data_IF_064083279031
#
_entry.id   IF_064083279031
#
_cell.length_a   1.000
_cell.length_b   1.000
_cell.length_c   1.000
_cell.angle_alpha   90.00
_cell.angle_beta   90.00
_cell.angle_gamma   90.00
#
_symmetry.space_group_name_H-M   'P 1'
#
loop_
_entity.id
_entity.type
_entity.pdbx_description
1 polymer ?
#
# COMPACT_ATOMS: atom_id res chain seq x y z
N UNK A 1 -7.10 2.34 20.55
CA UNK A 1 -6.90 1.10 20.00
C UNK A 1 -7.59 0.91 18.38
N UNK A 2 -6.50 0.72 17.53
CA UNK A 2 -7.00 0.87 15.69
C UNK A 2 -7.78 0.15 15.57
N UNK A 3 -8.62 0.29 14.58
CA UNK A 3 -9.79 -0.24 14.15
C UNK A 3 -8.93 -1.94 13.44
N UNK A 4 -9.81 -2.75 13.33
CA UNK A 4 -9.45 -4.06 12.71
C UNK A 4 -9.10 -3.79 11.28
N UNK A 5 -9.60 -3.00 10.48
CA UNK A 5 -9.66 -3.32 8.92
C UNK A 5 -9.18 -1.66 8.75
N UNK A 6 -7.92 -1.22 8.86
CA UNK A 6 -7.61 0.02 8.31
C UNK A 6 -8.01 0.32 6.94
N UNK A 7 -8.33 1.80 6.61
CA UNK A 7 -8.87 1.98 4.87
C UNK A 7 -7.54 2.29 4.78
N UNK A 8 -6.19 2.63 5.54
CA UNK A 8 -4.80 2.75 5.33
C UNK A 8 -4.03 1.81 5.42
N UNK A 9 -2.97 1.22 5.06
CA UNK A 9 -2.28 0.01 5.75
C UNK A 9 -0.99 0.63 5.12
N UNK A 10 0.71 0.08 5.73
CA UNK A 10 1.82 0.08 5.83
C UNK A 10 2.01 -0.25 4.51
N UNK A 11 3.27 -0.04 3.94
CA UNK A 11 3.98 -0.86 2.58
C UNK A 11 3.95 -2.60 3.29
N UNK A 12 4.56 -2.95 4.16
CA UNK A 12 4.53 -3.90 5.08
C UNK A 12 3.39 -4.61 5.20
N UNK A 13 2.51 -4.03 5.46
CA UNK A 13 0.93 -4.81 5.10
C UNK A 13 0.09 -4.99 4.19
N UNK A 14 0.41 -3.98 3.06
CA UNK A 14 0.07 -4.15 1.90
C UNK A 14 0.65 -5.48 0.83
N UNK A 15 1.84 -5.62 1.33
CA UNK A 15 3.19 -6.55 0.77
C UNK A 15 2.59 -7.54 1.00
N UNK A 16 2.09 -8.12 2.49
CA UNK A 16 1.39 -9.30 3.05
C UNK A 16 -0.41 -9.51 2.17
N UNK A 17 -0.96 -8.69 1.70
CA UNK A 17 -2.02 -8.93 1.58
C UNK A 17 -1.73 -9.05 0.01
N UNK A 18 -0.81 -8.89 -0.94
CA UNK A 18 -0.66 -9.27 -2.35
C UNK A 18 0.90 -9.94 -2.08
N UNK A 19 0.78 -10.85 -0.77
CA UNK A 19 1.92 -11.77 -1.42
C UNK A 19 3.07 -11.63 -1.90
N UNK A 20 3.63 -10.31 -1.76
CA UNK A 20 4.82 -9.90 -2.52
C UNK A 20 5.49 -9.42 -1.48
N UNK A 21 6.99 -8.89 -2.19
CA UNK A 21 7.92 -8.35 -1.18
C UNK A 21 7.69 -6.72 -0.74
N UNK A 22 7.77 -6.46 0.24
CA UNK A 22 7.84 -5.16 0.37
C UNK A 22 8.42 -3.94 -0.58
N UNK A 23 9.44 -4.65 -1.19
CA UNK A 23 10.23 -3.48 -2.34
C UNK A 23 9.40 -3.52 -3.50
N UNK A 24 8.43 -4.75 -3.75
CA UNK A 24 8.02 -5.23 -5.23
C UNK A 24 7.03 -3.50 -4.84
N UNK A 25 6.26 -3.44 -3.38
CA UNK A 25 5.23 -2.27 -2.96
C UNK A 25 5.95 -1.08 -3.64
N UNK A 26 7.11 -0.61 -2.80
CA UNK A 26 7.85 0.69 -2.93
C UNK A 26 8.48 0.72 -4.55
N UNK A 27 8.65 -0.56 -5.31
CA UNK A 27 9.02 0.23 -6.48
C UNK A 27 7.51 0.12 -7.12
N UNK A 28 6.24 -0.19 -6.91
CA UNK A 28 5.24 -0.09 -7.55
C UNK A 28 4.62 1.61 -7.26
N UNK A 29 4.88 1.82 -5.97
CA UNK A 29 4.71 3.20 -5.39
C UNK A 29 5.54 4.27 -5.91
N UNK A 30 7.07 3.99 -6.73
CA UNK A 30 7.44 5.23 -7.56
C UNK A 30 7.81 4.96 -8.71
N UNK A 31 7.15 3.89 -9.20
CA UNK A 31 6.66 3.95 -10.52
C UNK A 31 5.45 4.75 -10.96
N UNK A 32 4.27 4.74 -9.96
CA UNK A 32 3.30 5.33 -10.28
C UNK A 32 1.99 4.67 -10.20
N UNK A 33 2.23 3.19 -10.32
CA UNK A 33 1.27 2.54 -10.57
C UNK A 33 0.45 1.85 -9.65
N UNK A 34 1.10 1.78 -8.40
CA UNK A 34 0.50 1.94 -7.00
C UNK A 34 0.12 3.56 -6.31
N UNK A 35 -0.90 4.19 -5.86
CA UNK A 35 -0.76 5.72 -5.24
C UNK A 35 -0.55 5.18 -3.88
N UNK A 36 -0.62 5.81 -3.20
CA UNK A 36 -0.01 5.99 -2.19
C UNK A 36 0.63 7.40 -1.46
N UNK A 37 0.11 7.32 -0.19
CA UNK A 37 0.37 9.20 0.25
C UNK A 37 1.88 8.80 1.06
N UNK A 38 2.51 9.63 1.20
CA UNK A 38 3.84 9.76 1.93
C UNK A 38 3.53 10.72 3.18
N UNK A 39 3.39 10.36 4.81
CA UNK A 39 2.88 10.89 5.71
C UNK A 39 4.50 11.11 6.40
N UNK A 40 5.12 11.83 6.72
CA UNK A 40 6.55 11.52 7.21
C UNK A 40 7.47 11.12 6.33
N UNK A 41 8.08 10.18 7.36
CA UNK A 41 8.97 9.30 6.21
C UNK A 41 7.95 8.04 6.55
N UNK A 42 7.04 7.54 5.89
CA UNK A 42 6.31 6.92 5.89
C UNK A 42 5.28 6.71 5.30
N UNK A 43 5.26 5.21 4.48
CA UNK A 43 3.97 5.70 2.94
C UNK A 43 3.21 5.00 3.34
N UNK A 44 1.37 5.33 3.53
CA UNK A 44 0.38 5.00 3.66
C UNK A 44 -0.30 4.42 2.34
N UNK A 45 -1.11 3.49 2.12
CA UNK A 45 -1.52 2.96 1.24
C UNK A 45 -3.14 2.54 1.23
N UNK A 46 -4.02 3.20 0.73
CA UNK A 46 -5.28 3.13 0.93
C UNK A 46 -5.71 1.85 0.23
N UNK A 47 -7.20 0.96 0.75
CA UNK A 47 -7.43 -0.01 0.48
C UNK A 47 -7.89 0.06 -1.11
N UNK A 48 -8.31 1.78 -1.21
CA UNK A 48 -9.05 1.72 -2.56
C UNK A 48 -8.12 1.79 -3.71
N UNK A 49 -6.87 2.29 -3.49
CA UNK A 49 -5.84 2.56 -4.47
C UNK A 49 -4.64 0.80 -4.62
N UNK A 50 -4.99 -0.36 -3.63
CA UNK A 50 -4.59 -1.24 -3.36
C UNK A 50 -5.70 -2.02 -4.54
N UNK A 51 -6.98 -1.86 -4.19
CA UNK A 51 -8.09 -2.40 -5.24
C UNK A 51 -8.37 -1.91 -6.50
N UNK A 52 -7.48 -0.74 -6.92
CA UNK A 52 -7.94 -0.16 -8.59
C UNK A 52 -6.15 -0.81 -8.92
N UNK A 53 -5.05 -1.19 -8.17
CA UNK A 53 -3.87 -1.60 -8.61
C UNK A 53 -4.18 -2.98 -9.19
N UNK A 54 -4.83 -3.50 -8.05
CA UNK A 54 -5.31 -5.13 -8.90
C UNK A 54 -5.99 -5.32 -9.86
N UNK A 55 -7.05 -4.53 -10.06
CA UNK A 55 -7.59 -4.40 -11.20
C UNK A 55 -7.27 -4.16 -12.36
N UNK A 56 -6.18 -3.43 -12.00
CA UNK A 56 -5.15 -3.49 -13.11
C UNK A 56 -4.69 -2.11 -13.86
#
# INVERSE_FOLDING_TARGET
PPPSTPDVMTPAEAASVLRVSEEDIIAAINAGDLKARKIGNAYRISKDALDTYLKG
#
